data_IF_766526770511
#
_entry.id   IF_766526770511
#
_cell.length_a   1.000
_cell.length_b   1.000
_cell.length_c   1.000
_cell.angle_alpha   90.00
_cell.angle_beta   90.00
_cell.angle_gamma   90.00
#
_symmetry.space_group_name_H-M   'P 1'
#
loop_
_entity.id
_entity.type
_entity.pdbx_description
1 polymer ?
#
# COMPACT_ATOMS: atom_id res chain seq x y z
N UNK A 1 -17.95 -4.21 -9.35
CA UNK A 1 -17.55 -5.58 -10.11
C UNK A 1 -17.90 -6.89 -9.15
N UNK A 2 -17.60 -6.84 -7.83
CA UNK A 2 -18.06 -8.08 -6.87
C UNK A 2 -19.46 -8.30 -7.45
N UNK A 3 -20.54 -7.26 -7.33
CA UNK A 3 -21.77 -7.38 -7.45
C UNK A 3 -22.02 -8.24 -8.84
N UNK A 4 -21.79 -7.51 -9.89
CA UNK A 4 -21.26 -7.97 -11.55
C UNK A 4 -20.64 -10.37 -11.19
N UNK A 5 -19.80 -10.09 -10.39
CA UNK A 5 -19.27 -11.92 -10.48
C UNK A 5 -20.43 -12.34 -9.83
N UNK A 6 -20.64 -11.70 -8.45
CA UNK A 6 -22.21 -12.25 -8.23
C UNK A 6 -23.09 -13.06 -9.12
N UNK A 7 -23.23 -11.95 -9.52
CA UNK A 7 -24.59 -12.30 -10.86
C UNK A 7 -23.99 -13.18 -11.56
N UNK A 8 -22.95 -13.32 -12.59
CA UNK A 8 -22.47 -14.48 -13.26
C UNK A 8 -22.24 -15.74 -12.49
N UNK A 9 -22.98 -15.96 -11.21
CA UNK A 9 -22.87 -17.27 -10.89
C UNK A 9 -20.95 -17.57 -10.25
N UNK A 10 -20.58 -16.73 -10.51
CA UNK A 10 -19.05 -17.58 -10.58
C UNK A 10 -18.56 -17.80 -9.08
N UNK A 11 -18.50 -19.27 -8.52
CA UNK A 11 -17.63 -19.72 -7.54
C UNK A 11 -16.61 -20.43 -6.94
N UNK A 12 -15.61 -19.73 -8.55
CA UNK A 12 -14.12 -20.05 -8.20
C UNK A 12 -13.56 -19.02 -7.10
N UNK A 13 -12.14 -18.88 -6.82
CA UNK A 13 -11.38 -17.84 -5.91
C UNK A 13 -11.72 -16.15 -6.80
N UNK A 14 -11.93 -15.24 -5.96
CA UNK A 14 -11.92 -13.89 -5.90
C UNK A 14 -10.65 -13.12 -5.22
N UNK A 15 -10.17 -12.67 -5.90
CA UNK A 15 -8.98 -11.35 -5.25
C UNK A 15 -10.08 -10.44 -5.09
N UNK A 16 -9.84 -9.52 -4.20
CA UNK A 16 -10.17 -8.30 -3.84
C UNK A 16 -9.28 -7.65 -3.87
N UNK A 17 -8.86 -6.84 -5.21
CA UNK A 17 -7.17 -5.81 -4.81
C UNK A 17 -7.49 -4.46 -5.28
N UNK A 18 -9.38 -3.93 -4.95
CA UNK A 18 -9.23 -2.78 -5.22
C UNK A 18 -9.15 -2.04 -3.51
N UNK A 19 -8.48 -0.78 -3.66
CA UNK A 19 -8.73 -0.23 -2.47
C UNK A 19 -10.39 0.14 -1.76
N UNK A 20 -10.84 -0.47 -1.18
CA UNK A 20 -12.02 -0.93 -0.38
C UNK A 20 -11.33 -0.56 1.42
N UNK A 21 -12.43 -0.62 1.82
CA UNK A 21 -12.44 -0.41 3.57
C UNK A 21 -12.31 -1.79 3.89
N UNK A 22 -12.18 -2.43 5.35
CA UNK A 22 -12.28 -3.37 5.78
C UNK A 22 -13.51 -4.20 5.58
N UNK A 23 -14.15 -3.52 5.97
CA UNK A 23 -15.74 -3.49 6.15
C UNK A 23 -16.24 -3.63 4.68
N UNK A 24 -16.06 -2.64 3.84
CA UNK A 24 -16.46 -3.24 2.29
C UNK A 24 -15.66 -4.83 2.19
N UNK A 25 -14.54 -5.21 2.24
CA UNK A 25 -14.48 -6.45 1.66
C UNK A 25 -15.14 -7.48 2.21
N UNK A 26 -15.27 -7.16 3.92
CA UNK A 26 -16.20 -8.37 4.49
C UNK A 26 -17.61 -8.48 3.63
N UNK A 27 -17.86 -7.36 3.10
CA UNK A 27 -19.49 -7.43 2.69
C UNK A 27 -18.92 -8.33 1.09
N UNK A 28 -18.22 -7.77 0.50
CA UNK A 28 -18.05 -8.50 -0.88
C UNK A 28 -17.54 -10.19 -0.37
N UNK A 29 -16.84 -10.80 0.39
CA UNK A 29 -16.87 -12.22 1.15
C UNK A 29 -18.52 -12.78 1.12
N UNK A 30 -19.01 -11.74 2.04
CA UNK A 30 -20.42 -12.16 2.15
C UNK A 30 -21.60 -12.48 0.87
N UNK A 31 -20.98 -11.59 0.17
CA UNK A 31 -21.72 -11.90 -1.28
C UNK A 31 -21.63 -12.74 -2.31
N UNK A 32 -20.01 -13.64 -2.22
CA UNK A 32 -19.66 -14.14 -3.23
C UNK A 32 -19.40 -15.78 -2.69
N UNK A 33 -19.47 -15.75 -1.15
CA UNK A 33 -19.59 -16.72 -0.78
C UNK A 33 -20.71 -17.14 -0.47
N UNK A 34 -21.68 -16.71 -0.39
CA UNK A 34 -23.28 -17.21 -0.42
C UNK A 34 -23.79 -17.38 -1.81
N UNK A 35 -23.11 -17.07 -2.97
CA UNK A 35 -22.93 -17.99 -4.50
C UNK A 35 -22.11 -18.64 -4.61
N UNK A 36 -21.40 -18.98 -3.83
CA UNK A 36 -20.70 -20.43 -3.46
C UNK A 36 -18.77 -20.31 -4.45
N UNK A 37 -18.75 -18.74 -4.02
CA UNK A 37 -17.21 -18.51 -4.19
C UNK A 37 -16.25 -18.49 -3.22
N UNK A 38 -15.21 -18.14 -3.20
CA UNK A 38 -14.25 -17.57 -2.11
C UNK A 38 -13.67 -16.50 -2.38
N UNK A 39 -13.12 -15.58 -1.37
CA UNK A 39 -12.61 -14.45 -0.94
C UNK A 39 -11.28 -14.49 -0.51
N UNK A 40 -9.87 -13.92 -1.25
CA UNK A 40 -8.80 -13.27 -0.99
C UNK A 40 -8.77 -11.63 -0.87
N UNK A 41 -8.49 -11.42 0.15
CA UNK A 41 -8.27 -9.86 0.54
C UNK A 41 -6.73 -9.50 -0.13
N UNK A 42 -6.93 -8.67 -0.49
CA UNK A 42 -5.37 -7.89 -1.23
C UNK A 42 -5.20 -6.49 -1.27
N UNK A 43 -3.77 -6.38 -1.04
CA UNK A 43 -3.36 -4.88 -1.27
C UNK A 43 -2.42 -4.50 -2.26
N UNK A 44 -2.03 -3.68 -3.11
CA UNK A 44 -0.62 -3.38 -3.91
C UNK A 44 -0.52 -2.22 -3.16
N UNK A 45 0.94 -2.58 -2.76
CA UNK A 45 2.37 -1.47 -2.05
C UNK A 45 3.12 -1.24 -3.51
N UNK A 46 3.38 -0.17 -3.99
CA UNK A 46 4.74 -0.06 -4.52
C UNK A 46 4.49 1.05 -5.75
N UNK A 47 4.96 1.51 -6.90
CA UNK A 47 5.00 2.07 -8.03
C UNK A 47 4.01 0.93 -9.08
N UNK A 48 4.43 1.38 -10.67
CA UNK A 48 3.85 0.39 -11.32
C UNK A 48 4.41 -1.09 -11.52
N UNK A 49 4.22 -1.93 -12.16
CA UNK A 49 5.01 -2.96 -11.48
C UNK A 49 5.73 -3.65 -12.64
N UNK A 50 6.42 -2.71 -13.03
CA UNK A 50 7.45 -3.15 -14.46
C UNK A 50 9.15 -3.42 -13.87
N UNK A 51 9.02 -4.02 -12.79
CA UNK A 51 10.73 -4.23 -12.08
C UNK A 51 10.36 -5.06 -11.00
N UNK A 52 10.94 -6.56 -11.20
CA UNK A 52 11.01 -6.79 -9.75
C UNK A 52 10.80 -6.47 -8.42
N UNK A 53 10.74 -6.62 -7.30
CA UNK A 53 10.79 -6.07 -6.43
C UNK A 53 10.77 -4.83 -6.20
N UNK A 54 9.84 -3.87 -6.88
CA UNK A 54 9.60 -2.86 -6.29
C UNK A 54 7.87 -2.46 -6.18
N UNK A 55 6.98 -3.74 -6.64
CA UNK A 55 5.51 -3.70 -6.20
C UNK A 55 5.55 -5.45 -5.72
N UNK A 56 4.48 -4.47 -4.17
CA UNK A 56 4.36 -6.16 -3.29
C UNK A 56 2.95 -6.44 -3.70
N UNK A 57 2.45 -7.38 -3.38
CA UNK A 57 0.83 -7.85 -3.36
C UNK A 57 0.49 -8.46 -1.73
N UNK A 58 0.01 -7.94 -0.55
CA UNK A 58 -0.24 -8.34 0.25
C UNK A 58 -1.27 -8.73 0.51
N UNK A 59 -1.66 -10.28 0.86
CA UNK A 59 -2.87 -11.14 0.69
C UNK A 59 -3.28 -11.34 2.19
N UNK A 60 -4.44 -11.16 2.20
CA UNK A 60 -5.26 -12.22 3.59
C UNK A 60 -6.30 -12.94 3.54
N UNK A 61 -5.84 -14.08 4.25
CA UNK A 61 -7.64 -14.97 4.39
C UNK A 61 -6.63 -16.42 4.08
N UNK A 62 -7.68 -17.35 3.85
CA UNK A 62 -7.16 -18.84 4.36
C UNK A 62 -6.01 -19.23 3.72
N UNK A 63 -4.60 -19.62 4.37
CA UNK A 63 -3.66 -20.19 3.93
C UNK A 63 -3.96 -20.70 2.44
N UNK A 64 -4.76 -21.85 1.84
CA UNK A 64 -4.58 -22.78 1.05
C UNK A 64 -4.75 -21.36 -0.35
N UNK A 65 -5.91 -20.77 -0.23
CA UNK A 65 -6.62 -20.30 -1.13
C UNK A 65 -5.46 -18.61 -1.58
N UNK A 66 -4.73 -18.02 -0.78
CA UNK A 66 -3.50 -17.09 -0.63
C UNK A 66 -2.23 -17.89 -1.10
N UNK A 67 -2.37 -19.24 -0.76
CA UNK A 67 -1.16 -20.34 -1.75
C UNK A 67 -1.83 -20.15 -3.15
N UNK A 68 -2.41 -20.26 -3.80
CA UNK A 68 -3.22 -20.21 -5.23
C UNK A 68 -2.63 -18.81 -5.63
N UNK A 69 -2.98 -17.90 -5.10
CA UNK A 69 -2.73 -16.21 -5.70
C UNK A 69 -1.15 -16.41 -5.49
N UNK A 70 -0.48 -16.88 -4.63
CA UNK A 70 1.01 -16.46 -4.52
C UNK A 70 1.41 -17.31 -5.40
N UNK A 71 1.22 -18.46 -6.28
CA UNK A 71 1.58 -19.17 -7.03
C UNK A 71 1.29 -18.43 -8.99
N UNK A 72 0.31 -17.56 -8.80
CA UNK A 72 -0.57 -17.62 -9.94
C UNK A 72 0.42 -16.11 -9.98
N UNK A 73 1.07 -15.27 -9.14
CA UNK A 73 2.22 -14.30 -9.38
C UNK A 73 3.46 -14.91 -9.49
N UNK A 74 3.26 -16.18 -9.52
CA UNK A 74 5.21 -16.70 -9.54
C UNK A 74 5.97 -16.28 -10.25
N UNK A 75 7.47 -15.84 -10.95
CA UNK A 75 8.42 -15.28 -11.86
C UNK A 75 7.77 -13.89 -12.30
N UNK A 76 6.37 -13.44 -11.82
CA UNK A 76 5.95 -11.55 -12.02
C UNK A 76 6.81 -10.99 -11.37
N UNK A 77 6.81 -9.31 -12.01
CA UNK A 77 7.03 -8.36 -11.42
C UNK A 77 6.47 -7.85 -9.96
N UNK A 78 5.15 -8.21 -9.20
CA UNK A 78 4.63 -8.40 -8.35
C UNK A 78 5.09 -9.52 -7.82
N UNK A 79 5.84 -9.46 -6.38
CA UNK A 79 5.86 -10.23 -5.32
C UNK A 79 4.73 -10.07 -4.14
N UNK A 80 4.24 -11.09 -4.00
CA UNK A 80 3.07 -12.00 -3.07
C UNK A 80 3.71 -11.81 -1.62
N UNK A 81 2.92 -11.31 -0.38
CA UNK A 81 3.21 -11.46 0.72
C UNK A 81 1.87 -11.87 1.60
N UNK A 82 1.21 -12.76 2.44
CA UNK A 82 0.82 -13.44 3.61
C UNK A 82 0.52 -12.69 4.13
N UNK A 83 -0.15 -11.97 5.08
CA UNK A 83 -0.30 -11.39 6.60
C UNK A 83 -0.86 -11.68 7.36
N UNK A 84 -2.03 -12.16 6.99
CA UNK A 84 -3.06 -12.70 8.12
C UNK A 84 -3.81 -13.93 7.03
N UNK A 85 -4.78 -14.13 8.23
CA UNK A 85 -5.93 -15.40 7.25
C UNK A 85 -7.07 -14.85 7.26
N UNK A 86 -7.27 -13.47 8.37
CA UNK A 86 -8.71 -12.70 8.18
C UNK A 86 -8.82 -12.06 6.96
N UNK A 87 -9.41 -11.76 6.35
CA UNK A 87 -10.22 -11.09 5.10
C UNK A 87 -10.65 -9.50 6.16
N UNK A 88 -10.04 -8.59 5.33
CA UNK A 88 -10.07 -7.30 5.72
C UNK A 88 -8.57 -6.64 5.88
N UNK A 89 -7.34 -7.48 6.56
CA UNK A 89 -6.30 -7.30 6.99
C UNK A 89 -5.38 -6.34 6.00
N UNK A 90 -5.34 -7.06 4.52
CA UNK A 90 -4.96 -6.54 3.47
C UNK A 90 -5.17 -4.73 3.32
N UNK A 91 -6.63 -4.89 3.36
CA UNK A 91 -7.39 -3.31 2.99
C UNK A 91 -7.00 -2.45 4.41
N UNK A 92 -7.07 -2.88 5.10
CA UNK A 92 -6.42 -2.44 6.90
C UNK A 92 -5.31 -1.97 6.95
N UNK A 93 -4.24 -2.69 6.23
CA UNK A 93 -2.86 -2.39 5.78
C UNK A 93 -2.96 -0.86 4.47
N UNK A 94 -3.69 -1.51 3.90
CA UNK A 94 -3.42 -0.22 2.46
C UNK A 94 -3.49 1.00 3.27
N UNK A 95 -4.94 0.98 4.21
CA UNK A 95 -5.20 2.47 4.49
C UNK A 95 -4.05 2.80 5.76
N UNK A 96 -4.07 2.37 6.20
CA UNK A 96 -2.70 2.77 7.43
C UNK A 96 -1.46 2.84 6.56
N UNK A 97 -0.92 2.18 5.52
CA UNK A 97 0.08 2.65 4.64
C UNK A 97 -0.52 4.03 3.58
N UNK A 98 -1.05 4.22 3.04
CA UNK A 98 -1.59 5.21 2.88
C UNK A 98 -2.03 6.96 3.76
N UNK A 99 -2.27 6.63 4.71
CA UNK A 99 -2.49 7.10 5.68
C UNK A 99 -0.84 8.19 6.31
N UNK A 100 0.06 6.74 6.67
CA UNK A 100 1.17 6.88 7.00
C UNK A 100 1.96 8.15 5.89
N UNK A 101 2.03 7.11 4.60
CA UNK A 101 2.39 8.25 3.80
C UNK A 101 1.78 9.55 3.15
N UNK A 102 0.74 9.94 3.95
CA UNK A 102 0.57 11.39 3.27
C UNK A 102 0.34 12.51 4.69
N UNK A 103 0.82 11.72 5.97
CA UNK A 103 0.61 12.53 7.15
C UNK A 103 2.19 12.57 7.88
N UNK A 104 2.98 11.69 7.86
CA UNK A 104 3.96 11.54 8.33
C UNK A 104 4.98 12.81 8.32
N UNK A 105 4.80 13.46 7.70
CA UNK A 105 5.96 14.95 7.17
C UNK A 105 4.85 16.03 8.44
N UNK A 106 3.60 15.58 8.72
CA UNK A 106 2.76 17.28 9.76
C UNK A 106 3.26 16.95 10.63
N UNK A 107 3.94 16.17 11.88
CA UNK A 107 4.38 16.19 12.53
C UNK A 107 5.66 17.05 13.27
N UNK A 108 6.23 16.58 12.29
CA UNK A 108 7.97 17.22 12.27
C UNK A 108 7.64 18.54 11.54
N UNK A 109 6.93 19.21 10.58
CA UNK A 109 6.35 20.45 10.73
C UNK A 109 5.89 21.26 11.70
N UNK A 110 5.15 20.37 12.63
CA UNK A 110 4.73 21.23 14.17
C UNK A 110 5.88 21.40 14.55
N UNK A 111 6.15 20.25 14.84
CA UNK A 111 7.49 20.90 15.97
C UNK A 111 8.37 21.85 15.28
N UNK A 112 9.05 22.18 14.06
CA UNK A 112 9.21 22.87 13.61
C UNK A 112 9.03 24.34 14.07
N UNK A 113 7.47 24.70 13.61
CA UNK A 113 7.27 25.92 13.60
C UNK A 113 6.76 26.15 15.04
N UNK A 114 6.55 24.92 15.82
CA UNK A 114 6.66 25.62 17.85
C UNK A 114 8.50 25.76 18.04
N UNK A 115 9.37 25.22 17.73
CA UNK A 115 10.62 25.59 18.36
C UNK A 115 10.99 27.37 17.20
N UNK A 116 10.26 27.77 15.96
CA UNK A 116 10.89 28.96 15.51
C UNK A 116 10.03 29.88 17.02
N UNK A 117 8.68 29.46 16.78
CA UNK A 117 7.50 30.60 17.57
C UNK A 117 8.46 31.11 19.24
N UNK A 118 9.18 29.96 19.79
CA UNK A 118 9.75 30.13 21.27
C UNK A 118 10.89 30.22 20.93
N UNK A 119 11.70 30.60 20.18
CA UNK A 119 13.06 30.59 19.39
C UNK A 119 14.48 29.44 20.11
N UNK A 120 13.57 28.76 19.93
CA UNK A 120 14.41 27.71 20.14
C UNK A 120 15.03 26.04 19.04
N UNK A 121 14.90 26.80 17.71
CA UNK A 121 15.33 26.33 16.73
C UNK A 121 16.47 25.80 16.80
N UNK A 122 17.63 26.24 17.55
CA UNK A 122 18.84 25.94 17.89
C UNK A 122 19.42 25.60 19.36
N UNK A 123 19.32 24.62 19.83
CA UNK A 123 19.54 24.38 21.28
C UNK A 123 21.03 25.11 21.64
N UNK A 124 20.89 26.01 22.57
CA UNK A 124 21.82 27.12 22.93
C UNK A 124 23.27 26.32 22.96
N UNK A 125 23.94 26.52 22.17
CA UNK A 125 25.11 25.61 22.55
C UNK A 125 25.61 25.41 23.53
N UNK A 126 25.07 24.66 24.41
CA UNK A 126 25.76 24.22 26.16
C UNK A 126 27.13 24.93 25.85
N UNK A 127 27.43 25.76 27.10
CA UNK A 127 28.63 26.06 27.22
C UNK A 127 29.46 24.69 27.83
N UNK A 128 31.00 24.41 26.75
CA UNK A 128 31.67 23.57 27.37
C UNK A 128 32.72 23.69 28.45
N UNK A 129 31.78 23.34 29.80
CA UNK A 129 32.65 22.94 31.29
C UNK A 129 31.41 22.19 31.40
N UNK A 130 31.66 21.03 31.32
CA UNK A 130 32.07 19.73 32.22
C UNK A 130 31.62 18.85 31.71
N UNK A 131 32.76 17.91 31.94
CA UNK A 131 32.87 16.29 31.56
C UNK A 131 32.34 15.34 30.54
N UNK A 132 33.12 14.52 29.90
CA UNK A 132 32.82 13.25 29.28
C UNK A 132 31.91 12.95 28.26
N UNK A 133 32.68 12.60 27.25
CA UNK A 133 32.59 11.73 26.23
C UNK A 133 31.61 10.86 25.86
N UNK A 134 30.94 11.02 25.00
CA UNK A 134 30.36 9.40 24.02
C UNK A 134 29.84 9.79 22.61
N UNK A 135 30.03 9.65 21.33
CA UNK A 135 29.87 9.42 20.15
C UNK A 135 29.12 10.68 19.21
N UNK A 136 30.43 10.65 18.18
CA UNK A 136 29.89 10.79 16.81
C UNK A 136 28.49 10.61 16.17
N UNK A 137 28.52 11.20 14.79
CA UNK A 137 28.07 12.33 14.31
C UNK A 137 26.58 13.34 14.13
N UNK A 138 26.21 13.82 13.99
CA UNK A 138 24.84 14.32 14.05
C UNK A 138 24.12 14.42 12.83
N UNK A 139 22.82 13.95 12.76
CA UNK A 139 21.79 13.57 11.39
C UNK A 139 21.20 15.02 11.32
N UNK A 140 21.14 15.89 11.51
CA UNK A 140 20.61 17.01 11.52
C UNK A 140 20.81 17.95 10.15
N UNK A 141 21.48 17.33 9.06
CA UNK A 141 21.50 17.66 7.76
C UNK A 141 20.48 17.16 6.84
N UNK A 142 19.27 18.05 6.90
CA UNK A 142 18.10 17.81 5.34
C UNK A 142 18.72 18.76 4.48
N UNK A 143 19.11 18.59 3.35
CA UNK A 143 18.91 19.88 2.14
C UNK A 143 17.76 20.48 2.16
N UNK A 144 18.13 21.88 1.36
CA UNK A 144 16.41 22.47 1.26
C UNK A 144 15.62 21.48 0.42
N UNK A 145 14.44 22.44 0.63
CA UNK A 145 12.93 21.75 0.00
C UNK A 145 13.38 22.53 -1.19
N UNK A 146 13.25 21.94 -2.12
CA UNK A 146 13.76 22.21 -4.01
C UNK A 146 11.77 22.02 -4.27
N UNK A 147 10.85 23.03 -4.59
CA UNK A 147 9.96 22.64 -5.26
C UNK A 147 10.08 21.71 -6.46
N UNK A 148 8.93 20.83 -6.65
CA UNK A 148 9.03 19.65 -7.60
C UNK A 148 9.08 20.76 -9.47
N UNK A 149 9.83 20.29 -9.92
CA UNK A 149 9.95 20.98 -11.16
C UNK A 149 8.45 20.18 -11.88
N UNK A 150 7.18 21.31 -12.21
CA UNK A 150 6.16 20.77 -12.88
C UNK A 150 4.63 20.34 -12.60
N UNK A 151 4.67 22.13 -12.69
CA UNK A 151 2.90 22.60 -12.33
C UNK A 151 2.17 21.98 -13.36
N UNK A 152 1.78 20.76 -13.26
CA UNK A 152 1.11 19.53 -14.30
C UNK A 152 -0.06 19.14 -13.81
N UNK A 153 -1.70 19.23 -13.55
CA UNK A 153 -2.56 18.69 -13.26
C UNK A 153 -2.37 16.74 -13.75
N UNK A 154 -1.96 16.19 -12.92
CA UNK A 154 -2.14 14.71 -13.52
C UNK A 154 -3.85 14.39 -14.00
N UNK A 155 -3.92 14.18 -15.43
CA UNK A 155 -4.95 13.50 -15.98
C UNK A 155 -5.15 12.51 -15.65
N UNK A 156 -5.81 11.98 -14.60
CA UNK A 156 -6.22 10.39 -14.29
C UNK A 156 -7.70 10.37 -14.72
N UNK A 157 -7.39 9.92 -16.02
CA UNK A 157 -8.68 9.33 -17.33
C UNK A 157 -8.18 8.13 -16.77
N UNK A 158 -9.10 7.03 -16.15
CA UNK A 158 -9.06 5.62 -16.17
C UNK A 158 -9.81 4.88 -17.50
N UNK A 159 -9.25 4.64 -18.29
CA UNK A 159 -9.54 3.74 -19.07
C UNK A 159 -10.15 2.28 -18.86
N UNK A 160 -11.26 1.56 -18.88
CA UNK A 160 -11.40 -0.10 -17.97
C UNK A 160 -10.68 -1.07 -19.41
N UNK A 161 -9.40 -1.53 -19.02
CA UNK A 161 -8.87 -2.57 -19.51
C UNK A 161 -9.72 -3.60 -19.53
N UNK A 162 -10.78 -4.02 -20.39
CA UNK A 162 -10.91 -5.53 -20.38
C UNK A 162 -10.09 -6.14 -21.38
N UNK A 163 -9.37 -6.92 -20.37
CA UNK A 163 -8.61 -8.23 -21.09
C UNK A 163 -9.68 -9.19 -21.73
N UNK A 164 -9.35 -9.45 -22.67
CA UNK A 164 -9.93 -10.26 -23.40
C UNK A 164 -9.08 -11.39 -23.64
N UNK A 165 -9.44 -13.25 -23.30
CA UNK A 165 -8.62 -14.38 -23.41
C UNK A 165 -8.30 -14.29 -24.76
N UNK A 166 -7.01 -14.87 -24.47
CA UNK A 166 -5.99 -15.36 -25.79
C UNK A 166 -7.19 -16.16 -26.87
N UNK A 167 -7.08 -15.69 -28.16
CA UNK A 167 -7.21 -16.71 -29.38
C UNK A 167 -6.64 -17.47 -29.25
N UNK A 168 -5.73 -18.76 -29.42
CA UNK A 168 -4.95 -19.76 -29.54
C UNK A 168 -5.33 -20.39 -31.27
N UNK A 169 -4.31 -19.91 -32.39
CA UNK A 169 -4.68 -20.78 -33.39
C UNK A 169 -3.89 -22.31 -33.12
N UNK A 170 -5.21 -22.88 -33.60
CA UNK A 170 -5.37 -24.47 -33.97
C UNK A 170 -3.91 -24.82 -35.11
N UNK A 171 -3.10 -25.17 -34.84
CA UNK A 171 -2.60 -26.05 -36.00
C UNK A 171 -2.92 -27.51 -35.76
#
# INVERSE_FOLDING_TARGET
>A
MAQTVAAAGFTGLYLEANPVTPERVGSVESLLTRAGGAVVDGCLIGPAPREPGTTRLYLAGPHHLTGEITALFAGSAVETAVIAENVGAASALKIAHSSFAKTSRVPVALAHALAAEYGVEEPSPRRPDDGADRLSPSPTSLPPLRPAPGGGRPNWRRQPTVIAPPVYPTR
#
